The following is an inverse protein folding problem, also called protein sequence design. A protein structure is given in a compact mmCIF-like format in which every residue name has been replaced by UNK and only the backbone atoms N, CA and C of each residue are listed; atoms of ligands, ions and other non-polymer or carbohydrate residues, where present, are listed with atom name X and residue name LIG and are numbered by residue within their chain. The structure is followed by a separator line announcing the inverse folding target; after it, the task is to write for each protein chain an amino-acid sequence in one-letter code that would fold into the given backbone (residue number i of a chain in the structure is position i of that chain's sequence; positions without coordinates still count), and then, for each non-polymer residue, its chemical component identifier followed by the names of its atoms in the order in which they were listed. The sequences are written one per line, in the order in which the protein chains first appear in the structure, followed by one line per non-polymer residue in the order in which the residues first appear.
data_IF_184222485521
#
_entry.id   IF_184222485521
#
_cell.length_a   1.000
_cell.length_b   1.000
_cell.length_c   1.000
_cell.angle_alpha   90.00
_cell.angle_beta   90.00
_cell.angle_gamma   90.00
#
_symmetry.space_group_name_H-M   'P 1'
#
loop_
_entity.id
_entity.type
_entity.pdbx_description
1 polymer ?
#
# COMPACT_ATOMS: atom_id res chain seq x y z
N UNK A 1 -7.34 -21.05 15.77
CA UNK A 1 -7.46 -19.66 16.22
C UNK A 1 -6.45 -19.24 16.70
N UNK A 2 -5.84 -18.10 16.03
CA UNK A 2 -4.71 -17.69 15.99
C UNK A 2 -4.80 -15.86 16.64
N UNK A 3 -4.40 -15.80 17.86
CA UNK A 3 -4.46 -14.48 18.50
C UNK A 3 -3.62 -13.63 18.19
N UNK A 4 -3.28 -13.59 16.98
CA UNK A 4 -2.63 -12.53 16.07
C UNK A 4 -3.03 -11.48 14.86
N UNK A 5 -4.15 -10.43 15.27
CA UNK A 5 -4.43 -9.14 14.47
C UNK A 5 -3.93 -9.80 13.33
N UNK A 6 -4.20 -9.31 12.33
CA UNK A 6 -3.36 -9.81 11.07
C UNK A 6 -3.12 -8.53 10.81
N UNK A 7 -3.33 -7.07 11.03
CA UNK A 7 -2.87 -5.48 11.22
C UNK A 7 -1.57 -5.62 12.02
N UNK A 8 -1.22 -6.74 13.33
CA UNK A 8 -0.13 -6.13 14.02
C UNK A 8 0.97 -7.53 13.14
N UNK A 9 0.78 -8.52 12.43
CA UNK A 9 1.40 -9.17 11.52
C UNK A 9 1.93 -8.48 10.60
N UNK A 10 1.14 -7.77 9.69
CA UNK A 10 1.92 -6.56 8.44
C UNK A 10 3.00 -5.41 9.12
N UNK A 11 2.33 -5.18 10.60
CA UNK A 11 3.02 -3.81 11.27
C UNK A 11 4.63 -4.71 11.34
N UNK A 12 4.87 -6.09 11.88
CA UNK A 12 6.15 -6.79 12.70
C UNK A 12 6.49 -7.30 11.04
N UNK A 13 6.13 -7.36 9.94
CA UNK A 13 6.98 -8.27 8.90
C UNK A 13 7.43 -6.44 8.38
N UNK A 14 6.73 -5.58 8.24
CA UNK A 14 7.97 -4.04 7.88
C UNK A 14 8.78 -3.67 8.73
N UNK A 15 9.23 -3.90 9.69
CA UNK A 15 10.20 -3.62 10.93
C UNK A 15 10.90 -4.89 11.32
N UNK A 16 10.73 -5.96 10.56
CA UNK A 16 11.43 -7.35 10.57
C UNK A 16 12.83 -7.02 9.71
N UNK A 17 13.36 -6.38 8.73
CA UNK A 17 14.30 -5.88 8.52
C UNK A 17 15.22 -5.26 9.69
N UNK A 18 14.33 -3.89 9.71
CA UNK A 18 15.01 -3.09 10.68
C UNK A 18 15.90 -3.85 11.94
N UNK A 19 14.69 -4.51 12.36
CA UNK A 19 15.05 -5.10 13.58
C UNK A 19 16.32 -6.22 13.75
N UNK A 20 16.16 -6.99 12.30
CA UNK A 20 17.34 -7.90 11.99
C UNK A 20 18.91 -7.30 11.73
N UNK A 21 18.76 -5.96 11.42
CA UNK A 21 20.12 -4.77 11.19
C UNK A 21 20.29 -4.75 12.09
N UNK A 22 19.63 -4.18 12.82
CA UNK A 22 19.89 -3.57 14.56
C UNK A 22 20.55 -5.01 15.45
N UNK A 23 19.61 -6.16 15.37
CA UNK A 23 20.61 -7.33 15.70
C UNK A 23 21.68 -7.56 15.11
N UNK A 24 22.38 -7.45 13.73
CA UNK A 24 23.54 -7.69 13.46
C UNK A 24 24.28 -6.68 13.95
N UNK A 25 23.54 -5.35 14.07
CA UNK A 25 24.84 -4.38 14.56
C UNK A 25 25.58 -4.60 15.61
N UNK A 26 24.58 -4.65 16.59
CA UNK A 26 24.51 -4.94 18.00
C UNK A 26 25.66 -6.23 18.12
N UNK A 27 25.68 -7.22 17.57
CA UNK A 27 26.17 -8.33 17.29
C UNK A 27 28.04 -7.44 16.83
N UNK A 28 28.23 -6.76 16.21
CA UNK A 28 29.17 -6.11 15.26
C UNK A 28 29.80 -5.19 16.87
N UNK A 29 28.97 -4.44 17.37
CA UNK A 29 29.26 -3.63 18.34
C UNK A 29 30.19 -4.91 19.28
N UNK A 30 29.10 -5.99 19.98
CA UNK A 30 29.25 -7.04 20.89
C UNK A 30 30.96 -7.45 20.37
N UNK A 31 31.20 -7.81 19.49
CA UNK A 31 32.66 -8.18 18.91
C UNK A 31 33.91 -7.24 19.20
N UNK A 32 33.52 -6.03 18.34
CA UNK A 32 34.22 -5.06 18.76
C UNK A 32 34.66 -4.29 20.17
N UNK A 33 33.94 -4.74 21.17
CA UNK A 33 34.27 -4.57 22.75
C UNK A 33 35.21 -5.78 23.05
N UNK A 34 34.45 -6.67 22.81
CA UNK A 34 34.91 -7.71 23.23
C UNK A 34 36.51 -8.65 22.82
N UNK A 35 36.62 -7.88 21.78
CA UNK A 35 38.03 -8.73 20.69
C UNK A 35 39.13 -8.00 20.64
N UNK A 36 40.50 -8.05 20.79
CA UNK A 36 41.58 -7.39 20.75
C UNK A 36 42.03 -7.59 19.22
N UNK A 37 42.81 -7.33 18.44
CA UNK A 37 43.65 -7.50 17.56
C UNK A 37 42.79 -7.19 16.10
N UNK A 38 43.12 -8.30 14.83
CA UNK A 38 42.36 -8.84 13.56
C UNK A 38 40.62 -8.67 14.19
N UNK A 39 40.55 -9.26 14.88
CA UNK A 39 39.21 -9.62 15.33
C UNK A 39 38.62 -8.35 15.22
N UNK A 40 39.42 -7.33 16.23
CA UNK A 40 38.36 -5.58 16.42
C UNK A 40 38.32 -5.02 15.13
N UNK A 41 39.25 -4.94 13.94
CA UNK A 41 38.95 -4.54 13.03
C UNK A 41 38.12 -4.99 11.96
N UNK A 42 37.67 -6.56 12.24
CA UNK A 42 36.62 -7.28 11.44
C UNK A 42 34.73 -7.05 12.47
N UNK A 43 35.54 -6.64 13.66
CA UNK A 43 34.10 -6.31 14.59
C UNK A 43 33.82 -4.79 13.98
N UNK A 44 34.58 -4.11 13.54
CA UNK A 44 34.62 -2.18 12.78
C UNK A 44 33.93 -2.29 12.20
N UNK A 45 34.25 -3.40 11.03
CA UNK A 45 33.63 -3.66 9.35
C UNK A 45 32.23 -3.71 9.72
N UNK A 46 31.96 -4.95 10.33
CA UNK A 46 30.57 -5.58 10.53
C UNK A 46 29.76 -4.37 11.37
N UNK A 47 29.85 -3.41 12.35
CA UNK A 47 29.54 -2.56 12.94
C UNK A 47 29.15 -1.17 11.94
N UNK A 48 29.99 -1.13 11.42
CA UNK A 48 29.60 0.11 10.01
C UNK A 48 28.82 -0.61 9.22
N UNK A 49 29.06 -1.49 8.87
CA UNK A 49 28.08 -1.85 7.46
C UNK A 49 26.64 -2.43 8.40
N UNK A 50 26.75 -2.54 9.71
CA UNK A 50 25.11 -2.73 10.12
C UNK A 50 24.79 -1.51 10.09
N UNK A 51 24.87 -0.39 10.78
CA UNK A 51 24.97 0.97 10.76
C UNK A 51 24.45 1.66 9.52
N UNK A 52 24.89 1.25 8.58
CA UNK A 52 24.58 1.73 7.10
C UNK A 52 22.94 1.09 6.55
N UNK A 53 23.01 -0.55 6.76
CA UNK A 53 22.11 -1.20 6.30
C UNK A 53 20.70 -0.73 7.59
N UNK A 54 21.46 -0.51 8.75
CA UNK A 54 20.02 0.43 9.87
C UNK A 54 19.08 1.26 8.98
N UNK A 55 19.96 2.25 8.61
CA UNK A 55 19.98 3.60 7.98
C UNK A 55 18.88 3.53 6.64
N UNK A 56 19.24 2.27 5.79
CA UNK A 56 18.67 1.92 4.53
C UNK A 56 16.74 1.56 5.01
N UNK A 57 17.15 0.75 5.72
CA UNK A 57 15.75 -0.12 6.11
C UNK A 57 15.32 0.67 7.07
N UNK A 58 15.78 1.43 7.57
CA UNK A 58 14.61 2.37 8.23
C UNK A 58 14.15 3.83 7.18
N UNK A 59 15.21 3.87 6.46
CA UNK A 59 14.44 4.89 5.04
C UNK A 59 13.56 4.05 4.32
N UNK A 60 13.81 3.21 4.08
CA UNK A 60 12.96 2.03 2.94
C UNK A 60 11.32 2.00 4.24
N UNK A 61 11.71 1.18 5.26
CA UNK A 61 10.32 0.96 6.36
C UNK A 61 9.34 2.44 6.60
N UNK A 62 10.13 3.78 6.45
CA UNK A 62 9.55 4.90 7.00
C UNK A 62 8.51 4.98 5.09
N UNK A 63 9.33 4.92 4.05
CA UNK A 63 8.86 5.34 2.41
C UNK A 63 7.65 4.61 2.43
N UNK A 64 7.78 3.06 3.07
CA UNK A 64 6.55 1.84 3.04
C UNK A 64 5.36 2.91 3.49
N UNK A 65 4.88 3.63 3.63
CA UNK A 65 3.09 4.24 4.17
C UNK A 65 2.51 4.14 3.55
N UNK A 66 2.61 3.46 2.03
CA UNK A 66 1.38 3.33 1.42
C UNK A 66 1.55 2.47 -0.35
N UNK A 67 2.71 2.21 -0.17
CA UNK A 67 3.65 1.80 -1.49
C UNK A 67 4.03 0.32 -1.81
N UNK A 68 3.27 -0.48 -1.54
CA UNK A 68 3.54 -2.12 -1.18
C UNK A 68 2.40 -3.07 -2.82
N UNK A 69 1.34 -1.70 -2.91
CA UNK A 69 1.07 -2.25 -4.63
C UNK A 69 1.50 -1.71 -5.54
N UNK A 70 1.38 -2.27 -6.72
CA UNK A 70 2.07 -2.12 -7.82
C UNK A 70 1.57 -1.02 -8.52
N UNK A 71 2.34 0.10 -9.19
CA UNK A 71 1.58 1.44 -9.26
C UNK A 71 1.61 2.93 -8.60
N UNK A 72 0.98 3.45 -9.19
CA UNK A 72 1.05 5.69 -8.56
C UNK A 72 -0.11 5.81 -8.86
N UNK A 73 -1.15 6.16 -7.84
CA UNK A 73 -2.43 7.20 -7.96
C UNK A 73 -2.17 8.70 -8.02
N UNK A 74 -2.34 9.34 -9.22
CA UNK A 74 -2.38 10.91 -8.59
C UNK A 74 -3.45 11.69 -8.89
N UNK A 75 -4.12 12.33 -8.07
CA UNK A 75 -5.29 12.78 -8.20
C UNK A 75 -5.36 14.55 -8.08
N UNK A 76 -5.36 15.09 -9.29
CA UNK A 76 -5.27 16.55 -9.60
C UNK A 76 -6.62 17.10 -10.36
N UNK A 77 -6.79 18.01 -10.09
CA UNK A 77 -7.92 19.33 -10.66
C UNK A 77 -9.36 18.21 -11.08
N UNK A 78 -10.06 17.33 -10.19
CA UNK A 78 -10.85 16.52 -11.05
C UNK A 78 -10.46 15.33 -12.03
N UNK A 79 -9.77 14.70 -11.78
CA UNK A 79 -8.95 13.84 -12.54
C UNK A 79 -8.66 12.52 -11.75
N UNK A 80 -8.58 11.70 -11.99
CA UNK A 80 -8.24 10.36 -11.53
C UNK A 80 -6.52 9.52 -12.41
N UNK A 81 -5.20 9.73 -12.12
CA UNK A 81 -4.71 9.10 -12.65
C UNK A 81 -3.97 7.81 -12.38
N UNK A 82 -3.64 6.57 -13.02
CA UNK A 82 -2.92 5.52 -12.69
C UNK A 82 -2.10 5.13 -13.00
N UNK A 83 -0.79 5.08 -12.90
CA UNK A 83 0.13 4.61 -13.69
C UNK A 83 0.83 2.98 -13.19
N UNK A 84 0.40 1.95 -13.39
CA UNK A 84 0.72 0.93 -13.04
C UNK A 84 1.67 0.57 -14.12
N UNK A 85 2.18 -0.21 -13.88
CA UNK A 85 3.59 -1.15 -14.52
C UNK A 85 2.80 -2.44 -15.93
N UNK A 86 1.78 -2.85 -15.95
CA UNK A 86 1.14 -3.23 -17.18
C UNK A 86 -0.13 -2.43 -17.41
N UNK A 87 -0.73 -1.79 -16.58
CA UNK A 87 -1.95 -0.79 -17.22
C UNK A 87 -1.54 0.50 -16.67
N UNK A 88 -2.54 1.23 -17.21
CA UNK A 88 -2.46 2.93 -16.38
C UNK A 88 -3.34 3.18 -17.24
N UNK A 89 -4.12 4.63 -17.20
CA UNK A 89 -4.40 5.60 -17.70
C UNK A 89 -5.22 6.24 -16.66
N UNK A 90 -5.86 7.53 -17.53
CA UNK A 90 -6.47 8.68 -16.43
C UNK A 90 -8.18 8.80 -17.00
N UNK A 91 -9.04 9.05 -15.51
CA UNK A 91 -10.30 9.14 -15.56
C UNK A 91 -10.67 10.58 -15.04
N UNK A 92 -12.11 11.43 -15.84
CA UNK A 92 -12.26 12.43 -15.42
C UNK A 92 -13.31 12.04 -13.90
N UNK A 93 -13.45 12.35 -12.68
CA UNK A 93 -13.98 12.32 -11.41
C UNK A 93 -15.70 12.78 -11.96
N UNK A 94 -15.86 13.56 -12.46
CA UNK A 94 -17.03 14.44 -13.32
C UNK A 94 -17.40 13.23 -14.14
N UNK A 95 -16.54 12.13 -15.00
CA UNK A 95 -17.26 10.97 -15.60
C UNK A 95 -17.35 9.65 -15.12
N UNK A 96 -17.15 9.99 -13.96
CA UNK A 96 -17.15 8.82 -13.28
C UNK A 96 -18.41 8.21 -12.87
N UNK A 97 -19.12 6.91 -13.41
CA UNK A 97 -20.02 5.90 -13.82
C UNK A 97 -20.18 4.70 -12.37
N UNK A 98 -19.12 3.99 -11.66
CA UNK A 98 -19.12 3.10 -11.27
C UNK A 98 -17.88 2.80 -10.18
N UNK A 99 -17.99 2.43 -9.32
CA UNK A 99 -16.83 2.18 -8.57
C UNK A 99 -17.16 0.69 -7.78
N UNK A 100 -16.59 0.04 -7.80
CA UNK A 100 -16.06 -1.28 -7.76
C UNK A 100 -14.98 -1.60 -7.17
N UNK A 101 -15.35 -2.91 -6.04
CA UNK A 101 -13.79 -3.48 -5.31
C UNK A 101 -13.90 -5.02 -5.94
N UNK A 102 -12.58 -5.28 -6.38
CA UNK A 102 -12.50 -6.15 -7.35
C UNK A 102 -11.54 -7.01 -6.71
N UNK A 103 -11.21 -8.49 -6.23
CA UNK A 103 -10.73 -9.53 -5.54
C UNK A 103 -10.00 -10.38 -6.72
N UNK A 104 -8.87 -10.59 -6.74
CA UNK A 104 -8.07 -11.51 -7.48
C UNK A 104 -7.78 -12.44 -6.93
N UNK A 105 -7.65 -13.50 -7.82
CA UNK A 105 -7.03 -15.14 -7.17
C UNK A 105 -6.88 -15.30 -5.95
N UNK A 106 -5.48 -14.19 -5.69
CA UNK A 106 -4.30 -14.31 -4.95
C UNK A 106 -5.03 -13.44 -3.60
N UNK A 107 -5.98 -12.77 -3.48
CA UNK A 107 -7.02 -12.29 -2.48
C UNK A 107 -6.75 -10.74 -2.12
N UNK A 108 -5.61 -10.03 -3.00
CA UNK A 108 -5.22 -8.54 -3.31
C UNK A 108 -6.57 -8.19 -3.59
N UNK A 109 -7.31 -7.23 -3.61
CA UNK A 109 -7.91 -6.20 -4.00
C UNK A 109 -7.67 -4.63 -4.92
N UNK A 110 -8.67 -4.42 -5.72
CA UNK A 110 -8.20 -3.54 -6.38
C UNK A 110 -10.04 -2.49 -6.50
N UNK A 111 -9.18 -1.29 -6.36
CA UNK A 111 -10.84 -0.22 -7.39
C UNK A 111 -10.57 -0.59 -8.52
N UNK A 112 -12.09 -1.14 -8.90
CA UNK A 112 -12.34 -0.75 -10.36
C UNK A 112 -13.29 0.35 -10.68
N UNK A 113 -12.65 1.07 -11.59
CA UNK A 113 -13.31 2.74 -11.41
C UNK A 113 -13.65 2.84 -13.33
N UNK A 114 -15.22 2.78 -13.31
CA UNK A 114 -15.44 3.37 -14.79
C UNK A 114 -16.01 4.38 -15.17
N UNK A 115 -15.42 5.65 -15.66
CA UNK A 115 -15.60 6.33 -16.50
C UNK A 115 -16.45 6.20 -18.08
N UNK A 116 -17.04 7.38 -17.85
CA UNK A 116 -17.82 7.29 -19.64
C UNK A 116 -17.47 7.42 -20.66
N UNK A 117 -16.77 6.58 -21.41
CA UNK A 117 -16.41 6.38 -22.95
C UNK A 117 -14.54 6.78 -22.69
N UNK A 118 -14.25 6.17 -21.52
CA UNK A 118 -12.80 5.14 -21.26
C UNK A 118 -13.01 3.92 -20.92
N UNK A 119 -11.49 4.27 -20.98
CA UNK A 119 -10.68 2.64 -20.26
C UNK A 119 -11.04 2.63 -18.83
N UNK A 120 -11.62 1.68 -18.11
CA UNK A 120 -11.93 1.64 -16.74
C UNK A 120 -10.41 1.38 -15.90
N UNK A 121 -10.21 2.10 -14.87
CA UNK A 121 -8.86 1.73 -14.16
C UNK A 121 -8.95 0.32 -13.05
N UNK A 122 -8.28 -0.45 -13.02
CA UNK A 122 -7.70 -0.97 -11.73
C UNK A 122 -6.79 -0.77 -11.26
N UNK A 123 -6.78 0.05 -10.25
CA UNK A 123 -5.94 0.56 -9.65
C UNK A 123 -5.75 -0.46 -8.15
N UNK A 124 -4.81 -1.07 -7.43
CA UNK A 124 -4.55 -1.85 -6.60
C UNK A 124 -5.00 -0.96 -4.72
N UNK A 125 -5.51 -1.54 -4.23
CA UNK A 125 -6.20 -0.74 -3.01
C UNK A 125 -4.75 -0.19 -2.15
N UNK A 126 -3.79 -1.39 -2.41
CA UNK A 126 -2.11 -0.67 -1.97
C UNK A 126 -1.22 0.33 -2.53
N UNK A 127 -1.73 0.59 -4.03
CA UNK A 127 -0.98 1.40 -4.64
C UNK A 127 -0.35 2.78 -4.14
N UNK A 128 0.77 3.27 -4.30
CA UNK A 128 1.04 4.28 -3.92
C UNK A 128 0.17 5.69 -4.09
N UNK A 129 -0.42 6.33 -3.07
CA UNK A 129 -1.16 7.53 -3.22
C UNK A 129 -2.63 7.33 -3.33
N UNK A 130 -2.97 5.73 -3.57
CA UNK A 130 -4.61 5.34 -3.02
C UNK A 130 -5.42 5.74 -2.51
N UNK A 131 -4.57 6.52 -0.94
CA UNK A 131 -5.52 6.85 0.04
C UNK A 131 -6.07 8.35 -0.32
N UNK A 132 -5.44 9.17 -1.53
CA UNK A 132 -6.06 10.06 -2.09
C UNK A 132 -7.72 9.68 -2.92
N UNK A 133 -7.87 8.42 -2.73
CA UNK A 133 -9.10 7.92 -3.77
C UNK A 133 -10.20 8.47 -2.40
N UNK A 134 -10.01 8.02 -1.45
CA UNK A 134 -10.97 8.09 -0.42
C UNK A 134 -11.60 10.13 -0.32
N UNK A 135 -10.96 10.84 -0.30
CA UNK A 135 -11.37 11.90 -0.45
C UNK A 135 -12.19 12.30 -1.66
N UNK A 136 -11.68 11.87 -2.81
CA UNK A 136 -12.52 11.48 -4.23
C UNK A 136 -14.02 11.03 -3.85
N UNK A 137 -13.93 9.85 -2.77
CA UNK A 137 -14.83 9.05 -3.29
C UNK A 137 -16.27 9.76 -2.29
N UNK A 138 -15.64 10.33 -0.98
CA UNK A 138 -16.21 11.23 -0.17
C UNK A 138 -17.10 12.54 -0.63
N UNK A 139 -16.57 12.84 -2.17
CA UNK A 139 -17.28 14.00 -1.88
C UNK A 139 -18.82 13.37 -3.45
N UNK A 140 -18.41 12.02 -3.88
CA UNK A 140 -19.67 11.38 -4.63
C UNK A 140 -20.81 11.35 -3.98
N UNK A 141 -22.04 11.90 -4.65
CA UNK A 141 -23.47 11.98 -4.02
C UNK A 141 -23.91 10.30 -3.94
N UNK A 142 -24.23 10.46 -2.97
CA UNK A 142 -25.31 8.86 -2.60
C UNK A 142 -24.08 7.59 -2.35
N UNK A 143 -22.56 7.96 -2.37
CA UNK A 143 -21.85 6.74 -2.02
C UNK A 143 -21.78 6.57 -0.11
N UNK A 144 -21.95 5.48 0.26
CA UNK A 144 -21.63 5.07 1.68
C UNK A 144 -20.08 5.42 2.25
N UNK A 145 -19.62 5.88 2.40
CA UNK A 145 -18.18 5.71 3.08
C UNK A 145 -17.91 4.35 4.08
N UNK A 146 -19.07 4.34 4.84
CA UNK A 146 -19.27 2.81 5.69
C UNK A 146 -18.98 1.78 5.31
N UNK A 147 -19.75 1.63 3.97
CA UNK A 147 -19.31 0.39 2.91
C UNK A 147 -18.19 0.24 2.37
N UNK A 148 -17.37 1.10 1.63
CA UNK A 148 -16.11 1.30 1.35
C UNK A 148 -15.15 0.95 2.42
N UNK A 149 -15.50 1.52 3.14
CA UNK A 149 -14.58 0.76 4.91
C UNK A 149 -14.56 -0.43 5.11
N UNK A 150 -15.80 -0.76 5.49
CA UNK A 150 -15.89 -2.36 5.06
C UNK A 150 -15.57 -3.46 4.95
N UNK A 151 -15.62 -2.64 2.96
CA UNK A 151 -14.79 -3.52 2.03
C UNK A 151 -13.35 -3.71 2.05
N UNK A 152 -13.00 -2.88 2.57
CA UNK A 152 -11.54 -2.87 2.52
C UNK A 152 -11.49 -4.02 4.22
N UNK A 153 -11.69 -3.55 4.81
CA UNK A 153 -11.42 -4.30 6.21
C UNK A 153 -11.57 -6.16 6.13
N UNK A 154 -13.55 -6.50 5.17
CA UNK A 154 -13.44 -8.02 5.06
C UNK A 154 -13.01 -8.78 4.17
N UNK A 155 -12.46 -9.81 3.96
CA UNK A 155 -11.86 -11.01 3.04
C UNK A 155 -13.49 -10.75 2.27
N UNK A 156 -13.47 -10.37 0.76
CA UNK A 156 -14.54 -10.52 0.13
C UNK A 156 -14.37 -11.76 -0.77
N UNK A 157 -15.45 -12.43 -0.70
CA UNK A 157 -15.71 -13.78 -1.52
C UNK A 157 -16.23 -13.34 -3.52
N UNK A 158 -16.67 -12.22 -3.50
CA UNK A 158 -16.98 -11.66 -4.85
C UNK A 158 -16.56 -10.24 -5.29
N UNK A 159 -16.51 -9.66 -6.22
CA UNK A 159 -16.53 -8.49 -6.34
C UNK A 159 -17.90 -7.62 -5.65
N UNK A 160 -17.73 -6.65 -5.15
CA UNK A 160 -18.57 -5.80 -4.51
C UNK A 160 -19.14 -4.13 -5.12
N UNK A 161 -20.22 -4.25 -6.36
CA UNK A 161 -20.23 -2.42 -6.37
C UNK A 161 -20.36 -1.93 -5.39
N UNK A 162 -19.67 -0.89 -5.22
CA UNK A 162 -20.18 0.27 -3.76
C UNK A 162 -20.59 1.52 -4.16
N UNK A 163 -20.61 1.81 -5.76
CA UNK A 163 -21.42 3.07 -6.00
C UNK A 163 -21.36 2.98 -7.42
N UNK A 164 -22.63 3.58 -8.03
CA UNK A 164 -22.90 3.59 -9.35
C UNK A 164 -23.75 4.67 -9.36
N UNK A 165 -23.47 5.42 -10.86
CA UNK A 165 -24.60 6.80 -10.91
C UNK A 165 -25.88 6.27 -11.04
N UNK A 166 -26.82 6.96 -10.37
CA UNK A 166 -28.24 6.64 -10.60
C UNK A 166 -28.51 7.03 -11.63
N UNK A 167 -28.69 6.07 -12.94
CA UNK A 167 -28.96 6.25 -14.38
C UNK A 167 -30.77 6.46 -13.77
N UNK A 168 -31.46 8.01 -14.19
CA UNK A 168 -32.82 8.18 -13.69
C UNK A 168 -33.02 7.42 -15.40
N UNK A 169 -33.96 6.24 -15.40
CA UNK A 169 -34.98 5.64 -15.89
C UNK A 169 -35.63 6.96 -16.16
N UNK A 170 -35.33 7.45 -17.49
CA UNK A 170 -36.65 8.56 -17.95
C UNK A 170 -37.45 7.61 -18.85
N UNK A 171 -38.78 6.66 -17.94
CA UNK A 171 -40.13 6.43 -18.41
C UNK A 171 -40.77 7.79 -19.27
#
# INVERSE_FOLDING_TARGET
MSFMRPEAAEGLRRWREVLIAVLMTALGLHWLLTSFGIFKALGALITILGVVWVVLSVRRARFDRGGGGAGVVTVDEGRVAYFGPETGGTLAIAGLVSIRMVVNDDGSKNWYLLAQDTTPLDIPVNAEGADALFDVFSNLPGLDMKVVQAALDQPLAEDVLLWHVEMRKLH
#
